data_IF_318648543574
#
_entry.id   IF_318648543574
#
_cell.length_a   1.000
_cell.length_b   1.000
_cell.length_c   1.000
_cell.angle_alpha   90.00
_cell.angle_beta   90.00
_cell.angle_gamma   90.00
#
_symmetry.space_group_name_H-M   'P 1'
#
loop_
_entity.id
_entity.type
_entity.pdbx_description
1 polymer ?
#
# COMPACT_ATOMS: atom_id res chain seq x y z
N UNK A 1 13.90 0.29 22.20
CA UNK A 1 14.09 1.68 20.87
C UNK A 1 14.72 1.25 19.68
N UNK A 2 16.17 1.09 19.75
CA UNK A 2 17.07 1.06 18.12
C UNK A 2 15.88 -0.21 17.21
N UNK A 3 15.83 -1.10 17.39
CA UNK A 3 14.99 -1.99 16.54
C UNK A 3 13.60 -1.43 15.69
N UNK A 4 12.89 -0.42 16.69
CA UNK A 4 11.56 0.25 16.29
C UNK A 4 12.18 1.67 15.74
N UNK A 5 13.61 2.08 15.70
CA UNK A 5 14.43 2.82 14.79
C UNK A 5 14.20 2.92 13.46
N UNK A 6 14.95 1.17 13.20
CA UNK A 6 14.96 0.78 11.71
C UNK A 6 13.51 0.90 11.09
N UNK A 7 12.47 -0.03 11.49
CA UNK A 7 10.96 0.33 11.13
C UNK A 7 10.94 1.66 10.50
N UNK A 8 10.88 3.03 11.28
CA UNK A 8 10.63 3.67 11.05
C UNK A 8 11.17 4.94 9.67
N UNK A 9 12.45 3.79 9.40
CA UNK A 9 13.13 4.63 8.07
C UNK A 9 12.14 3.81 6.77
N UNK A 10 11.20 3.37 7.04
CA UNK A 10 10.34 3.02 5.44
C UNK A 10 9.16 3.15 5.67
N UNK A 11 8.55 3.60 6.63
CA UNK A 11 7.30 4.69 6.93
C UNK A 11 7.28 5.15 5.88
N UNK A 12 7.69 6.30 5.23
CA UNK A 12 7.54 7.06 4.22
C UNK A 12 7.43 5.93 2.32
N UNK A 13 8.21 4.90 2.62
CA UNK A 13 8.19 4.28 1.62
C UNK A 13 7.48 3.50 1.78
N UNK A 14 6.12 3.03 2.58
CA UNK A 14 5.26 2.68 2.63
C UNK A 14 3.88 3.20 2.35
N UNK A 15 3.93 4.37 2.88
CA UNK A 15 3.02 5.46 2.82
C UNK A 15 2.71 5.64 1.78
N UNK A 16 3.69 5.82 0.84
CA UNK A 16 3.82 6.90 -0.52
C UNK A 16 3.76 5.53 -1.67
N UNK A 17 4.30 4.18 -0.86
CA UNK A 17 3.46 3.40 -2.26
C UNK A 17 1.90 2.54 -2.22
N UNK A 18 1.60 3.12 -1.43
CA UNK A 18 0.32 2.89 -0.96
C UNK A 18 -0.51 4.25 -1.45
N UNK A 19 -0.15 5.66 -1.09
CA UNK A 19 -0.77 6.72 -1.93
C UNK A 19 -0.95 7.05 -2.88
N UNK A 20 0.52 6.53 -3.88
CA UNK A 20 0.44 6.54 -5.72
C UNK A 20 -0.36 5.58 -5.75
N UNK A 21 -0.78 4.95 -5.66
CA UNK A 21 -1.15 3.50 -6.07
C UNK A 21 -2.57 3.92 -6.27
N UNK A 22 -3.16 4.42 -4.90
CA UNK A 22 -4.56 4.72 -4.87
C UNK A 22 -5.00 5.71 -5.47
N UNK A 23 -4.15 6.96 -5.39
CA UNK A 23 -4.03 8.21 -6.32
C UNK A 23 -4.05 7.71 -7.92
N UNK A 24 -3.63 6.59 -8.54
CA UNK A 24 -3.60 6.05 -9.57
C UNK A 24 -4.87 5.38 -9.80
N UNK A 25 -5.16 4.50 -9.21
CA UNK A 25 -6.59 3.81 -9.53
C UNK A 25 -7.73 4.72 -8.96
N UNK A 26 -8.11 5.56 -8.11
CA UNK A 26 -8.87 6.76 -8.07
C UNK A 26 -8.50 7.84 -9.56
N UNK A 27 -7.93 8.29 -9.87
CA UNK A 27 -7.72 9.04 -11.41
C UNK A 27 -7.94 7.74 -12.58
N UNK A 28 -7.69 6.65 -12.67
CA UNK A 28 -8.12 5.94 -13.73
C UNK A 28 -9.84 5.78 -13.49
N UNK A 29 -10.27 5.29 -12.60
CA UNK A 29 -11.93 5.20 -12.79
C UNK A 29 -12.55 6.44 -12.68
N UNK A 30 -12.31 7.56 -11.92
CA UNK A 30 -12.76 8.95 -12.17
C UNK A 30 -12.74 9.15 -13.69
N UNK A 31 -11.59 8.96 -14.74
CA UNK A 31 -11.85 8.93 -16.09
C UNK A 31 -12.61 8.20 -16.43
N UNK A 32 -12.63 6.69 -16.53
CA UNK A 32 -13.41 6.22 -16.68
C UNK A 32 -14.97 5.94 -17.15
N UNK A 33 -14.98 6.83 -15.28
CA UNK A 33 -16.79 6.99 -15.47
C UNK A 33 -17.10 8.14 -16.20
N UNK A 34 -16.29 8.96 -16.23
CA UNK A 34 -16.56 10.30 -17.22
C UNK A 34 -16.67 10.07 -18.45
N UNK A 35 -15.67 9.12 -19.16
CA UNK A 35 -15.87 8.54 -20.34
C UNK A 35 -17.39 7.81 -20.69
N UNK A 36 -17.69 7.05 -19.74
CA UNK A 36 -18.79 6.28 -19.57
C UNK A 36 -18.52 4.42 -19.62
N UNK A 37 -16.68 4.49 -19.40
CA UNK A 37 -16.81 2.93 -19.55
C UNK A 37 -16.97 2.13 -18.34
N UNK A 38 -16.82 2.97 -17.38
CA UNK A 38 -17.46 2.34 -16.21
C UNK A 38 -18.39 2.80 -15.30
N UNK A 39 -19.65 2.16 -15.06
CA UNK A 39 -20.86 2.52 -14.40
C UNK A 39 -20.71 1.95 -12.86
N UNK A 40 -21.61 2.35 -11.87
CA UNK A 40 -21.86 1.73 -10.63
C UNK A 40 -22.14 0.18 -10.42
N UNK A 41 -22.79 -0.13 -11.65
CA UNK A 41 -23.23 -1.93 -11.69
C UNK A 41 -21.61 -2.51 -11.74
N UNK A 42 -20.60 -1.83 -12.43
CA UNK A 42 -19.22 -3.03 -12.73
C UNK A 42 -18.53 -3.19 -11.39
N UNK A 43 -18.82 -2.10 -10.38
CA UNK A 43 -18.45 -2.58 -9.05
C UNK A 43 -17.30 -3.81 -8.67
N UNK A 44 -18.17 -4.65 -8.75
CA UNK A 44 -17.37 -6.15 -8.90
C UNK A 44 -16.65 -6.58 -9.97
N UNK A 45 -16.80 -6.15 -11.05
CA UNK A 45 -15.61 -6.48 -12.39
C UNK A 45 -14.13 -5.51 -12.31
N UNK A 46 -14.62 -4.33 -11.60
CA UNK A 46 -13.20 -3.43 -11.00
C UNK A 46 -12.66 -4.03 -9.53
N UNK A 47 -13.58 -4.32 -8.52
CA UNK A 47 -12.70 -5.05 -7.53
C UNK A 47 -11.71 -5.90 -8.04
N UNK A 48 -12.09 -7.21 -8.79
CA UNK A 48 -11.75 -8.37 -9.20
C UNK A 48 -10.03 -7.97 -9.98
N UNK A 49 -10.44 -6.76 -10.79
CA UNK A 49 -8.96 -6.59 -11.82
C UNK A 49 -8.18 -5.47 -11.25
N UNK A 50 -8.55 -4.58 -9.96
CA UNK A 50 -7.57 -4.31 -8.96
C UNK A 50 -7.37 -5.00 -7.63
N UNK A 51 -7.76 -6.19 -7.83
CA UNK A 51 -7.00 -7.25 -6.65
C UNK A 51 -6.13 -7.85 -7.33
N UNK A 52 -5.99 -8.09 -8.66
CA UNK A 52 -5.18 -8.58 -9.14
C UNK A 52 -3.91 -7.67 -9.25
N UNK A 53 -4.17 -6.29 -9.84
CA UNK A 53 -3.12 -5.38 -10.12
C UNK A 53 -2.66 -5.19 -8.82
N UNK A 54 -3.08 -5.16 -7.77
CA UNK A 54 -2.66 -4.68 -6.24
C UNK A 54 -1.67 -5.94 -5.83
N UNK A 55 -2.24 -6.96 -6.00
CA UNK A 55 -1.09 -7.79 -6.00
C UNK A 55 0.28 -8.29 -6.59
N UNK A 56 0.27 -8.05 -8.09
CA UNK A 56 1.03 -7.87 -8.91
C UNK A 56 1.95 -6.79 -8.79
N UNK A 57 1.38 -5.89 -8.36
CA UNK A 57 2.27 -4.39 -8.16
C UNK A 57 2.85 -4.55 -6.96
N UNK A 58 2.38 -4.85 -5.99
CA UNK A 58 2.21 -5.17 -4.62
C UNK A 58 3.69 -5.59 -4.37
N UNK A 59 3.69 -7.45 -5.14
CA UNK A 59 4.42 -8.25 -5.23
C UNK A 59 6.05 -7.88 -5.33
N UNK A 60 5.51 -6.96 -6.68
CA UNK A 60 6.87 -6.37 -7.45
C UNK A 60 7.60 -5.66 -6.67
N UNK A 61 7.32 -4.63 -5.82
CA UNK A 61 7.91 -3.62 -5.10
C UNK A 61 7.98 -4.48 -3.86
N UNK A 62 7.12 -5.05 -3.67
CA UNK A 62 8.09 -6.46 -2.02
C UNK A 62 9.18 -6.58 -2.50
N UNK A 63 9.48 -7.42 -3.58
CA UNK A 63 10.25 -8.03 -4.10
C UNK A 63 11.82 -6.86 -3.85
N UNK A 64 11.44 -6.12 -4.72
CA UNK A 64 12.31 -4.46 -4.82
C UNK A 64 12.52 -4.50 -3.44
N UNK A 65 12.00 -4.28 -2.76
CA UNK A 65 11.95 -3.64 -1.37
C UNK A 65 12.84 -4.68 -0.48
N UNK A 66 12.71 -5.85 -0.73
CA UNK A 66 13.51 -6.79 -0.07
C UNK A 66 14.87 -6.90 -0.46
N UNK A 67 14.98 -6.76 -1.76
CA UNK A 67 16.48 -7.12 -2.86
C UNK A 67 16.83 -5.83 -2.08
N UNK A 68 16.74 -4.57 -1.91
CA UNK A 68 17.17 -3.37 -1.49
C UNK A 68 17.88 -3.75 0.24
N UNK A 69 17.06 -4.23 0.51
CA UNK A 69 17.35 -4.39 2.45
C UNK A 69 18.71 -5.63 2.61
N UNK A 70 18.35 -6.94 1.95
CA UNK A 70 19.79 -7.63 1.12
C UNK A 70 21.11 -6.76 0.93
N UNK A 71 21.17 -5.89 -0.19
CA UNK A 71 21.72 -5.25 -0.87
C UNK A 71 22.65 -4.36 0.49
N UNK A 72 21.82 -3.71 1.09
CA UNK A 72 21.97 -2.49 1.53
C UNK A 72 22.75 -2.91 3.32
N UNK A 73 22.05 -4.83 3.72
CA UNK A 73 22.66 -5.23 4.66
C UNK A 73 24.20 -5.83 4.23
N UNK A 74 24.95 -5.95 3.36
CA UNK A 74 25.91 -6.53 2.54
C UNK A 74 26.84 -5.63 2.78
N UNK A 75 26.45 -4.36 2.82
CA UNK A 75 27.41 -2.86 2.36
C UNK A 75 27.54 -2.31 3.90
N UNK A 76 25.94 -2.12 4.54
CA UNK A 76 25.95 -1.55 6.05
C UNK A 76 25.47 -2.62 6.74
N UNK A 77 25.93 -3.68 7.59
CA UNK A 77 25.40 -4.36 8.02
C UNK A 77 24.94 -4.23 10.06
N UNK A 78 25.52 -3.22 10.23
CA UNK A 78 24.91 -2.67 11.66
C UNK A 78 23.89 -1.85 11.67
N UNK A 79 23.05 -1.61 10.32
CA UNK A 79 22.02 -0.62 10.19
C UNK A 79 20.55 -1.76 10.59
N UNK A 80 20.40 -2.71 9.83
CA UNK A 80 19.90 -3.77 10.13
C UNK A 80 19.87 -5.08 11.47
N UNK A 81 20.97 -5.27 11.28
CA UNK A 81 21.86 -6.29 12.47
C UNK A 81 21.17 -7.70 11.93
N UNK A 82 21.41 -8.87 12.49
CA UNK A 82 21.40 -10.33 12.15
C UNK A 82 19.75 -10.55 11.91
N UNK A 83 18.89 -9.64 12.09
CA UNK A 83 17.45 -9.92 11.67
C UNK A 83 17.20 -9.30 10.84
N UNK A 84 18.10 -8.76 9.62
CA UNK A 84 17.93 -8.19 8.34
C UNK A 84 16.72 -8.93 7.54
N UNK A 85 16.88 -9.67 7.16
CA UNK A 85 15.95 -11.05 6.57
C UNK A 85 14.51 -11.05 7.14
N UNK A 86 13.82 -11.11 8.25
CA UNK A 86 12.74 -10.77 9.25
C UNK A 86 12.53 -9.08 8.97
N UNK A 87 13.05 -8.12 8.44
CA UNK A 87 12.92 -6.88 8.31
C UNK A 87 12.45 -6.77 7.16
N UNK A 88 13.58 -7.28 6.20
CA UNK A 88 12.94 -7.43 4.71
C UNK A 88 11.70 -8.22 4.42
N UNK A 89 11.72 -8.97 4.67
CA UNK A 89 10.21 -9.84 4.86
C UNK A 89 8.60 -8.88 5.58
N UNK A 90 8.98 -8.48 6.32
CA UNK A 90 8.06 -7.17 7.29
C UNK A 90 7.79 -6.36 5.91
N UNK A 91 8.91 -5.83 5.42
CA UNK A 91 8.60 -4.92 4.46
C UNK A 91 8.19 -5.19 3.41
N UNK A 92 8.58 -6.31 2.55
CA UNK A 92 7.95 -6.76 1.71
C UNK A 92 6.58 -6.82 1.80
N UNK A 93 6.08 -8.07 2.39
CA UNK A 93 4.66 -8.12 2.48
C UNK A 93 4.02 -7.28 3.31
N UNK A 94 4.32 -6.19 3.52
CA UNK A 94 3.45 -4.88 3.90
C UNK A 94 3.69 -3.85 2.72
N UNK A 95 4.68 -3.76 1.95
CA UNK A 95 4.33 -3.37 0.49
C UNK A 95 3.18 -4.34 -0.12
N UNK A 96 2.67 -5.48 -0.05
CA UNK A 96 2.00 -6.45 -1.07
C UNK A 96 0.48 -5.61 -0.19
N UNK A 97 0.77 -5.26 1.03
CA UNK A 97 -0.78 -5.15 1.76
C UNK A 97 -0.93 -3.78 1.25
N UNK A 98 -0.41 -2.94 1.61
CA UNK A 98 -0.63 -1.47 1.14
C UNK A 98 -0.65 -1.22 0.10
N UNK A 99 0.01 -2.00 -1.22
CA UNK A 99 -0.66 -1.44 -2.42
C UNK A 99 -1.77 -2.06 -2.85
N UNK A 100 -1.78 -2.84 -2.41
CA UNK A 100 -3.85 -4.01 -2.70
C UNK A 100 -4.43 -2.99 -1.70
N UNK A 101 -4.37 -2.39 -0.63
CA UNK A 101 -5.58 -1.51 -0.25
C UNK A 101 -5.42 -0.27 -0.53
N UNK A 102 -4.06 0.26 -1.15
CA UNK A 102 -3.89 1.59 -1.69
C UNK A 102 -5.10 1.36 -3.33
N UNK A 103 -5.06 0.54 -4.01
CA UNK A 103 -5.39 -0.03 -5.58
C UNK A 103 -7.11 0.04 -5.01
N UNK A 104 -7.37 -0.74 -4.51
CA UNK A 104 -8.92 -1.03 -3.65
C UNK A 104 -9.56 -0.08 -3.33
N UNK A 105 -8.71 0.92 -2.01
CA UNK A 105 -9.94 2.24 -1.70
C UNK A 105 -9.40 3.51 -2.73
N UNK A 106 -8.56 3.36 -4.05
CA UNK A 106 -8.55 4.21 -4.71
C UNK A 106 -9.69 4.26 -5.87
N UNK A 107 -9.89 2.64 -6.27
CA UNK A 107 -10.94 2.74 -7.13
C UNK A 107 -12.39 2.41 -6.87
N UNK A 108 -12.74 1.95 -5.45
CA UNK A 108 -13.52 1.64 -5.07
C UNK A 108 -14.30 2.99 -4.34
N UNK A 109 -13.45 4.16 -4.17
CA UNK A 109 -14.21 5.12 -3.04
C UNK A 109 -15.31 5.90 -4.50
N UNK A 110 -14.06 6.70 -5.32
CA UNK A 110 -14.89 6.93 -6.14
C UNK A 110 -16.23 7.22 -6.50
N UNK A 111 -16.32 5.19 -6.78
CA UNK A 111 -17.42 4.61 -7.28
C UNK A 111 -19.10 4.77 -6.41
N UNK A 112 -18.31 4.87 -4.62
CA UNK A 112 -19.08 5.00 -3.56
C UNK A 112 -19.31 6.33 -3.45
N UNK A 113 -18.39 7.44 -3.63
CA UNK A 113 -19.27 8.37 -3.34
C UNK A 113 -20.13 8.98 -4.84
N UNK A 114 -20.01 8.59 -5.86
CA UNK A 114 -20.82 8.86 -6.93
C UNK A 114 -22.05 8.16 -6.87
N UNK A 115 -22.19 6.66 -6.24
CA UNK A 115 -23.59 6.27 -5.48
C UNK A 115 -24.15 6.98 -4.65
N UNK A 116 -23.96 7.64 -3.50
CA UNK A 116 -23.82 8.22 -2.45
C UNK A 116 -24.08 10.13 -3.14
N UNK A 117 -24.11 10.19 -4.80
CA UNK A 117 -24.44 11.09 -5.28
C UNK A 117 -23.51 12.30 -4.84
N UNK A 118 -22.50 12.43 -4.35
CA UNK A 118 -21.36 13.00 -4.61
C UNK A 118 -20.40 13.26 -5.28
N UNK A 119 -19.58 14.35 -5.79
CA UNK A 119 -18.64 14.39 -6.85
C UNK A 119 -17.14 13.58 -6.49
N UNK A 120 -17.04 12.30 -7.31
CA UNK A 120 -15.75 11.79 -7.24
C UNK A 120 -14.56 12.38 -7.49
N UNK A 121 -14.61 13.58 -8.50
CA UNK A 121 -13.61 14.15 -9.44
C UNK A 121 -12.43 14.77 -8.50
N UNK A 122 -13.86 15.79 -7.07
CA UNK A 122 -13.07 16.79 -5.54
C UNK A 122 -12.75 16.11 -4.76
N UNK A 123 -13.45 14.81 -4.72
CA UNK A 123 -13.50 13.94 -3.23
C UNK A 123 -12.80 13.41 -2.98
N UNK A 124 -12.35 12.33 -3.91
CA UNK A 124 -11.84 11.22 -3.67
C UNK A 124 -10.16 11.03 -3.42
N UNK A 125 -9.74 12.29 -3.86
CA UNK A 125 -8.16 12.18 -4.03
C UNK A 125 -7.65 12.78 -2.30
N UNK A 126 -7.88 13.73 -1.80
CA UNK A 126 -7.81 13.57 -0.22
C UNK A 126 -8.59 12.56 0.90
N UNK A 127 -9.60 12.35 0.37
CA UNK A 127 -10.00 11.10 1.69
C UNK A 127 -9.07 9.67 0.94
N UNK A 128 -8.74 9.11 -0.30
CA UNK A 128 -7.99 7.67 -0.95
C UNK A 128 -6.86 8.44 0.42
N UNK A 129 -5.97 9.78 0.03
CA UNK A 129 -4.78 9.59 0.69
C UNK A 129 -4.82 9.37 2.56
N UNK A 130 -5.58 9.77 2.88
CA UNK A 130 -5.96 10.23 4.54
C UNK A 130 -6.47 8.52 4.90
N UNK A 131 -7.23 7.61 3.86
CA UNK A 131 -7.43 6.57 4.44
C UNK A 131 -5.72 5.51 4.09
N UNK A 132 -5.31 5.70 3.35
CA UNK A 132 -3.83 5.06 2.89
C UNK A 132 -3.25 5.34 4.01
N UNK A 133 -2.75 6.30 4.33
CA UNK A 133 -1.79 6.88 5.38
C UNK A 133 -2.15 6.01 6.70
N UNK A 134 -3.09 6.08 7.36
CA UNK A 134 -3.67 5.69 8.82
C UNK A 134 -3.73 4.16 8.43
N UNK A 135 -4.75 3.59 7.36
CA UNK A 135 -4.94 2.14 7.45
C UNK A 135 -3.19 1.33 7.04
N UNK A 136 -2.23 2.42 5.96
CA UNK A 136 -1.09 1.76 5.49
C UNK A 136 0.20 1.46 6.64
N UNK A 137 0.05 2.53 7.64
CA UNK A 137 0.84 2.80 8.81
C UNK A 137 0.15 1.21 9.78
N UNK A 138 -0.86 1.00 10.10
CA UNK A 138 -1.74 0.08 10.65
C UNK A 138 -1.48 -1.56 9.60
N UNK A 139 -1.58 -1.76 8.78
CA UNK A 139 -0.89 -2.54 7.72
C UNK A 139 0.53 -3.14 8.24
N UNK A 140 1.37 -2.25 8.25
CA UNK A 140 2.60 -2.34 8.47
C UNK A 140 3.06 -2.92 9.53
N UNK A 141 2.45 -2.14 10.30
CA UNK A 141 3.11 -2.29 12.14
C UNK A 141 2.05 -3.51 12.61
N UNK A 142 0.79 -3.99 12.21
CA UNK A 142 0.28 -5.29 12.18
C UNK A 142 1.44 -6.56 11.37
N UNK A 143 2.12 -6.63 10.28
CA UNK A 143 2.81 -7.14 9.86
C UNK A 143 4.09 -7.36 10.48
N UNK A 144 4.93 -6.28 10.99
CA UNK A 144 5.97 -5.77 11.67
C UNK A 144 5.54 -6.74 13.23
N UNK A 145 4.63 -6.38 13.56
CA UNK A 145 4.00 -7.71 15.03
C UNK A 145 4.45 -8.49 14.69
N UNK A 146 3.81 -9.69 13.34
CA UNK A 146 3.67 -10.92 12.87
C UNK A 146 5.01 -11.26 12.97
N UNK A 147 5.75 -10.69 11.89
CA UNK A 147 7.15 -10.96 11.58
C UNK A 147 8.03 -10.94 12.97
N UNK A 148 8.12 -9.88 13.72
CA UNK A 148 9.51 -9.71 14.90
C UNK A 148 9.01 -9.98 16.37
N UNK A 149 7.87 -10.63 16.41
CA UNK A 149 7.63 -11.31 17.32
C UNK A 149 8.56 -11.55 18.56
N UNK A 150 8.36 -11.22 19.50
CA UNK A 150 9.71 -12.12 20.50
C UNK A 150 11.48 -11.51 20.25
N UNK A 151 11.70 -10.17 19.08
CA UNK A 151 12.44 -9.43 18.99
C UNK A 151 12.45 -7.71 19.12
N UNK A 152 10.96 -8.04 18.98
CA UNK A 152 10.40 -6.35 19.25
C UNK A 152 10.61 -6.01 20.96
N UNK A 153 9.95 -7.03 21.62
CA UNK A 153 9.25 -7.15 23.04
C UNK A 153 10.47 -8.36 23.84
#
# INVERSE_FOLDING_TARGET
IAKAVVLALFVPLIISSGGNSGSQASTLIIQAMAIGEITIGDWWRVLRREIISGILLGTVLGIIGFIRIWAWHHITPEVYGDHWARIGATVGCSLVGVVLWGTLSGSMLPILLKRLGADPAVSSAPFVATLVDVTGLIIYFSLAFLFLQGILL
#
